data_IF_311724435151
#
_entry.id   IF_311724435151
#
_cell.length_a   1.000
_cell.length_b   1.000
_cell.length_c   1.000
_cell.angle_alpha   90.00
_cell.angle_beta   90.00
_cell.angle_gamma   90.00
#
_symmetry.space_group_name_H-M   'P 1'
#
loop_
_entity.id
_entity.type
_entity.pdbx_description
1 polymer ?
#
# COMPACT_ATOMS: atom_id res chain seq x y z
N UNK A 1 47.63 -8.83 -15.19
CA UNK A 1 46.50 -9.11 -15.87
C UNK A 1 45.41 -9.70 -15.23
N UNK A 2 45.37 -10.81 -14.61
CA UNK A 2 44.35 -11.59 -14.16
C UNK A 2 43.53 -10.87 -13.08
N UNK A 3 44.45 -10.39 -12.10
CA UNK A 3 43.88 -9.23 -11.00
C UNK A 3 42.63 -7.73 -11.28
N UNK A 4 43.30 -7.26 -12.18
CA UNK A 4 42.68 -5.93 -12.73
C UNK A 4 40.69 -6.86 -13.54
N UNK A 5 40.97 -7.66 -14.32
CA UNK A 5 39.48 -8.08 -14.76
C UNK A 5 38.62 -8.74 -13.51
N UNK A 6 38.90 -8.99 -12.17
CA UNK A 6 38.51 -9.56 -11.10
C UNK A 6 37.77 -7.95 -10.60
N UNK A 7 38.37 -6.77 -10.45
CA UNK A 7 38.06 -5.78 -9.86
C UNK A 7 36.59 -5.27 -10.73
N UNK A 8 36.94 -4.90 -12.09
CA UNK A 8 35.69 -4.69 -12.77
C UNK A 8 34.88 -5.56 -12.64
N UNK A 9 34.65 -6.64 -12.82
CA UNK A 9 33.82 -7.99 -12.83
C UNK A 9 32.47 -7.41 -11.11
N UNK A 10 33.68 -7.16 -10.02
CA UNK A 10 32.91 -6.79 -8.47
C UNK A 10 32.13 -5.44 -8.77
N UNK A 11 33.09 -4.49 -9.38
CA UNK A 11 32.15 -3.51 -9.60
C UNK A 11 30.97 -3.27 -10.51
N UNK A 12 31.05 -3.87 -11.17
CA UNK A 12 29.49 -4.42 -12.41
C UNK A 12 28.96 -4.95 -11.48
N UNK A 13 28.72 -5.59 -10.48
CA UNK A 13 27.49 -5.79 -9.90
C UNK A 13 26.74 -5.09 -9.39
N UNK A 14 27.91 -4.21 -8.61
CA UNK A 14 27.13 -3.14 -7.54
C UNK A 14 25.91 -2.29 -8.13
N UNK A 15 25.52 -2.11 -9.38
CA UNK A 15 24.39 -1.11 -9.71
C UNK A 15 23.25 -1.89 -10.06
N UNK A 16 22.90 -3.47 -9.99
CA UNK A 16 21.67 -3.87 -9.63
C UNK A 16 20.80 -3.84 -8.44
N UNK A 17 20.51 -2.73 -8.75
CA UNK A 17 19.32 -2.04 -7.46
C UNK A 17 17.86 -2.74 -7.65
N UNK A 18 17.99 -4.00 -7.20
CA UNK A 18 16.61 -4.79 -7.31
C UNK A 18 15.53 -3.87 -5.97
N UNK A 19 14.54 -3.44 -6.85
CA UNK A 19 13.82 -3.33 -6.13
C UNK A 19 12.74 -4.15 -4.90
N UNK A 20 12.71 -3.63 -4.08
CA UNK A 20 12.18 -4.36 -3.17
C UNK A 20 10.68 -4.77 -3.10
N UNK A 21 10.24 -5.47 -3.16
CA UNK A 21 8.34 -5.62 -2.64
C UNK A 21 8.18 -5.32 -1.49
N UNK A 22 7.31 -4.64 -1.39
CA UNK A 22 6.71 -4.33 0.33
C UNK A 22 5.69 -5.60 0.68
N UNK A 23 6.35 -5.93 1.58
CA UNK A 23 5.24 -7.22 2.02
C UNK A 23 4.05 -6.59 2.92
N UNK A 24 2.44 -6.97 1.93
CA UNK A 24 1.58 -6.55 2.11
C UNK A 24 0.03 -6.92 1.74
N UNK A 25 -0.74 -7.47 2.84
CA UNK A 25 -1.81 -8.04 2.48
C UNK A 25 -2.97 -6.85 2.78
N UNK A 26 -3.89 -7.25 1.76
CA UNK A 26 -4.79 -5.86 1.62
C UNK A 26 -5.99 -6.59 1.66
N UNK A 27 -7.27 -6.28 2.72
CA UNK A 27 -8.30 -7.31 2.86
C UNK A 27 -9.58 -5.94 2.89
N UNK A 28 -10.70 -6.55 2.25
CA UNK A 28 -11.94 -5.43 2.24
C UNK A 28 -12.85 -6.63 2.97
N UNK A 29 -13.24 -6.03 4.40
CA UNK A 29 -14.75 -6.73 4.69
C UNK A 29 -14.36 -7.89 5.36
N UNK A 30 -13.09 -8.26 5.75
CA UNK A 30 -12.64 -9.64 6.04
C UNK A 30 -12.43 -10.86 4.56
N UNK A 31 -12.29 -10.03 3.83
CA UNK A 31 -12.06 -10.74 3.10
C UNK A 31 -10.64 -10.22 1.91
N UNK A 32 -9.75 -10.97 1.42
CA UNK A 32 -8.98 -11.02 1.23
C UNK A 32 -8.78 -10.60 -0.63
N UNK A 33 -8.06 -8.93 -0.47
CA UNK A 33 -8.13 -8.92 -2.34
C UNK A 33 -7.10 -9.27 -3.01
N UNK A 34 -7.59 -10.09 -4.31
CA UNK A 34 -7.03 -11.03 -4.71
C UNK A 34 -6.51 -10.17 -6.21
N UNK A 35 -6.79 -9.26 -6.32
CA UNK A 35 -6.36 -8.50 -7.92
C UNK A 35 -7.34 -7.08 -7.83
N UNK A 36 -6.92 -5.97 -8.32
CA UNK A 36 -7.20 -4.50 -8.32
C UNK A 36 -6.53 -3.91 -9.17
N UNK A 37 -6.74 -2.56 -9.69
CA UNK A 37 -5.79 -1.74 -9.87
C UNK A 37 -5.29 -0.14 -9.13
N UNK A 38 -4.16 -1.01 -8.39
CA UNK A 38 -3.58 -0.10 -7.75
C UNK A 38 -3.00 1.20 -7.90
N UNK A 39 -2.44 2.04 -7.20
CA UNK A 39 -1.85 3.73 -7.41
C UNK A 39 -1.17 3.67 -6.24
N UNK A 40 -0.20 4.37 -6.41
CA UNK A 40 0.78 5.60 -5.57
C UNK A 40 0.08 6.69 -5.49
N UNK A 41 -0.58 7.57 -5.23
CA UNK A 41 0.02 9.12 -4.96
C UNK A 41 0.70 10.07 -4.56
N UNK A 42 1.62 10.81 -5.00
CA UNK A 42 2.58 11.08 -4.08
C UNK A 42 2.12 12.76 -4.36
N UNK A 43 2.27 13.25 -3.13
CA UNK A 43 2.51 14.86 -3.08
C UNK A 43 3.64 15.13 -2.61
N UNK A 44 4.23 16.52 -3.35
CA UNK A 44 5.42 16.69 -2.84
C UNK A 44 5.68 18.06 -2.03
N UNK A 45 6.65 18.48 -1.18
CA UNK A 45 6.36 20.20 -0.59
C UNK A 45 6.17 20.94 -1.63
N UNK A 46 6.92 20.65 -2.47
CA UNK A 46 6.72 21.77 -3.77
C UNK A 46 5.44 22.00 -4.39
N UNK A 47 4.60 21.32 -3.50
CA UNK A 47 2.76 21.11 -4.52
C UNK A 47 2.51 20.02 -5.24
N UNK A 48 3.74 19.81 -6.15
CA UNK A 48 3.66 18.96 -7.16
C UNK A 48 3.08 17.31 -6.81
N UNK A 49 2.09 16.66 -7.40
CA UNK A 49 1.48 15.49 -7.71
C UNK A 49 1.62 14.64 -8.53
N UNK A 50 2.02 13.45 -8.13
CA UNK A 50 2.52 12.30 -9.26
C UNK A 50 1.62 11.16 -8.97
N UNK A 51 1.45 10.14 -9.64
CA UNK A 51 0.76 9.66 -9.84
C UNK A 51 1.73 8.28 -10.53
N UNK A 52 1.90 6.95 -10.17
CA UNK A 52 2.01 5.54 -10.67
C UNK A 52 1.15 4.89 -10.04
N UNK A 53 1.23 3.71 -11.41
CA UNK A 53 0.70 2.40 -11.30
C UNK A 53 1.26 1.13 -10.80
N UNK A 54 1.32 0.72 -9.80
CA UNK A 54 2.15 -0.24 -9.23
C UNK A 54 1.22 -1.65 -9.10
N UNK A 55 1.60 -2.96 -9.26
CA UNK A 55 1.42 -4.22 -9.08
C UNK A 55 1.34 -4.85 -8.05
N UNK A 56 0.34 -5.54 -7.48
CA UNK A 56 -0.22 -6.11 -6.52
C UNK A 56 -0.39 -7.45 -6.64
N UNK A 57 -0.01 -8.68 -5.28
CA UNK A 57 -0.38 -9.93 -5.15
C UNK A 57 -0.63 -9.90 -3.83
N UNK A 58 -1.50 -10.74 -3.25
CA UNK A 58 -1.83 -10.97 -1.77
C UNK A 58 -0.27 -11.28 -1.09
N UNK A 59 0.19 -10.71 -0.48
CA UNK A 59 1.52 -10.49 0.47
C UNK A 59 2.49 -9.74 -0.24
N UNK A 60 2.44 -8.78 -1.39
CA UNK A 60 3.09 -8.36 -2.43
C UNK A 60 2.73 -7.01 -2.70
N UNK A 61 3.24 -5.40 -2.53
CA UNK A 61 2.37 -4.41 -3.66
C UNK A 61 4.51 -4.33 -4.05
N UNK A 62 4.24 -4.56 -5.60
CA UNK A 62 5.37 -4.66 -6.08
C UNK A 62 5.55 -3.29 -6.47
N UNK A 63 7.26 -2.45 -5.93
CA UNK A 63 7.80 -1.38 -6.41
C UNK A 63 8.98 -1.44 -7.06
N UNK A 64 8.93 -0.75 -8.01
CA UNK A 64 10.68 -0.69 -8.37
C UNK A 64 11.71 0.36 -7.31
N UNK A 65 12.66 0.42 -7.90
CA UNK A 65 13.67 1.27 -7.09
C UNK A 65 13.47 2.62 -7.31
N UNK A 66 12.96 2.95 -8.21
CA UNK A 66 12.35 4.59 -8.45
C UNK A 66 11.57 4.78 -6.92
N UNK A 67 10.21 3.81 -7.37
CA UNK A 67 8.89 4.22 -6.04
C UNK A 67 9.86 4.24 -5.00
N UNK A 68 10.86 3.31 -4.50
CA UNK A 68 11.22 3.68 -3.29
C UNK A 68 12.04 4.75 -2.84
N UNK A 69 12.72 5.43 -3.99
CA UNK A 69 13.64 6.53 -3.77
C UNK A 69 12.26 7.47 -3.71
N UNK A 70 11.04 7.42 -4.42
CA UNK A 70 10.64 8.74 -4.35
C UNK A 70 9.60 8.43 -2.21
N UNK A 71 9.09 7.25 -2.35
CA UNK A 71 8.86 6.94 -0.78
C UNK A 71 10.03 7.24 0.23
N UNK A 72 10.99 7.43 0.12
CA UNK A 72 11.82 7.79 1.33
C UNK A 72 12.37 9.08 1.35
N UNK A 73 12.21 9.56 0.21
CA UNK A 73 12.54 10.69 -0.02
C UNK A 73 12.03 12.13 0.94
N UNK A 74 12.42 12.76 1.26
CA UNK A 74 12.34 13.98 2.03
C UNK A 74 11.26 15.35 1.49
N UNK A 75 11.31 15.28 0.53
CA UNK A 75 10.68 16.40 -0.30
C UNK A 75 9.13 15.34 -0.54
N UNK A 76 9.00 14.47 -0.07
CA UNK A 76 7.51 13.51 -0.10
C UNK A 76 6.83 13.89 1.17
N UNK A 77 5.61 14.72 0.91
CA UNK A 77 4.78 15.20 2.10
C UNK A 77 3.78 13.78 2.32
N UNK A 78 3.32 13.56 1.55
CA UNK A 78 1.55 12.62 1.68
C UNK A 78 1.69 11.41 0.40
N UNK A 79 1.68 10.17 0.85
CA UNK A 79 1.83 8.91 0.20
C UNK A 79 0.21 8.41 0.19
N UNK A 80 -0.68 8.57 -0.64
CA UNK A 80 -1.91 7.97 -1.06
C UNK A 80 -1.92 6.72 -1.66
N UNK A 81 -2.36 5.70 -1.05
CA UNK A 81 -2.59 4.31 -1.65
C UNK A 81 -3.91 4.04 -2.03
N UNK A 82 -4.49 4.05 -3.73
CA UNK A 82 -5.73 3.72 -4.08
C UNK A 82 -6.12 2.51 -4.75
N UNK A 83 -7.14 1.86 -4.99
CA UNK A 83 -7.80 0.86 -5.41
C UNK A 83 -8.95 0.80 -5.60
N UNK A 84 -9.34 0.03 -6.88
CA UNK A 84 -10.67 -0.12 -6.86
C UNK A 84 -10.66 -1.48 -6.34
N UNK A 85 -11.83 -2.16 -6.04
CA UNK A 85 -12.14 -3.47 -5.36
C UNK A 85 -13.52 -4.00 -5.99
N UNK A 86 -13.62 -4.97 -6.22
CA UNK A 86 -14.72 -5.27 -6.94
C UNK A 86 -14.87 -6.57 -6.13
N UNK A 87 -15.89 -6.38 -5.50
CA UNK A 87 -16.72 -7.43 -4.59
C UNK A 87 -17.39 -8.41 -5.76
N UNK A 88 -16.30 -9.41 -6.31
CA UNK A 88 -17.38 -10.48 -7.24
C UNK A 88 -17.91 -11.61 -6.06
N UNK A 89 -17.89 -11.71 -5.30
CA UNK A 89 -18.67 -12.44 -4.01
C UNK A 89 -20.59 -11.74 -4.33
N UNK A 90 -20.60 -10.70 -4.58
CA UNK A 90 -22.03 -9.79 -4.54
C UNK A 90 -22.93 -10.09 -5.49
N UNK A 91 -23.79 -10.52 -5.69
CA UNK A 91 -24.90 -10.56 -6.77
C UNK A 91 -25.15 -9.21 -7.82
N UNK A 92 -24.68 -7.98 -7.12
CA UNK A 92 -24.59 -6.85 -7.90
C UNK A 92 -22.94 -6.17 -7.40
N UNK A 93 -22.43 -6.19 -8.67
CA UNK A 93 -21.18 -5.63 -8.76
C UNK A 93 -21.03 -3.80 -8.74
N UNK A 94 -20.26 -4.18 -7.29
CA UNK A 94 -20.12 -2.78 -6.56
C UNK A 94 -18.85 -2.05 -6.35
N UNK A 95 -18.59 -1.35 -7.71
CA UNK A 95 -17.10 -1.11 -8.10
C UNK A 95 -16.86 0.11 -6.56
N UNK A 96 -15.79 -0.55 -5.46
CA UNK A 96 -15.87 0.45 -4.01
C UNK A 96 -14.29 0.98 -4.89
N UNK A 97 -13.76 2.16 -4.43
CA UNK A 97 -12.41 2.97 -5.00
C UNK A 97 -12.08 3.42 -3.32
N UNK A 98 -11.16 3.49 -2.96
CA UNK A 98 -10.44 3.49 -1.39
C UNK A 98 -9.16 4.29 -1.57
N UNK A 99 -9.13 5.20 -0.90
CA UNK A 99 -7.89 6.06 -0.35
C UNK A 99 -7.44 5.64 1.04
N UNK A 100 -6.37 5.36 0.44
CA UNK A 100 -5.54 5.46 2.01
C UNK A 100 -3.98 5.87 2.32
N UNK A 101 -4.25 7.33 3.27
CA UNK A 101 -2.76 7.44 3.61
C UNK A 101 -2.05 6.64 4.39
N UNK A 102 -0.50 6.74 3.66
CA UNK A 102 0.49 5.70 4.27
C UNK A 102 1.68 7.02 4.36
N UNK A 103 1.99 6.41 5.95
CA UNK A 103 2.75 7.23 6.57
C UNK A 103 4.28 6.48 5.71
N UNK A 104 5.48 6.88 6.06
CA UNK A 104 6.59 6.22 5.39
C UNK A 104 6.92 5.33 6.29
N UNK A 105 6.40 5.20 7.39
CA UNK A 105 7.05 3.72 8.48
C UNK A 105 5.45 2.42 8.00
N UNK A 106 5.36 2.85 7.46
CA UNK A 106 4.27 1.56 6.78
C UNK A 106 5.09 0.85 5.82
N UNK A 107 6.11 1.72 5.42
CA UNK A 107 7.00 1.04 4.48
C UNK A 107 8.12 -0.11 4.78
N UNK A 108 8.26 1.05 6.30
CA UNK A 108 9.76 -0.20 6.78
C UNK A 108 9.24 -1.64 7.32
N UNK A 109 7.81 -1.60 7.44
CA UNK A 109 7.16 -2.96 7.84
C UNK A 109 7.88 -4.24 7.65
N UNK A 110 8.31 -5.06 7.79
CA UNK A 110 8.50 -6.20 7.89
C UNK A 110 6.91 -7.08 7.04
N UNK A 111 6.07 -6.83 7.97
CA UNK A 111 4.68 -7.38 7.28
C UNK A 111 3.86 -6.61 7.31
N UNK A 112 2.79 -5.82 6.51
CA UNK A 112 1.69 -4.88 6.62
C UNK A 112 0.52 -5.72 5.86
N UNK A 113 -0.19 -5.45 6.99
CA UNK A 113 -1.63 -5.80 7.01
C UNK A 113 -2.47 -4.37 6.66
N UNK A 114 -3.00 -4.26 5.79
CA UNK A 114 -4.25 -2.88 5.52
C UNK A 114 -5.60 -3.75 5.24
N UNK A 115 -6.84 -3.46 6.35
CA UNK A 115 -7.76 -3.64 5.98
C UNK A 115 -8.52 -2.34 6.31
N UNK A 116 -9.95 -3.00 5.14
CA UNK A 116 -10.54 -1.96 4.99
C UNK A 116 -11.75 -2.42 5.20
N UNK A 117 -12.42 -1.67 6.06
CA UNK A 117 -14.36 -1.87 6.41
C UNK A 117 -15.18 -1.19 6.02
N UNK A 118 -15.71 -1.33 4.60
CA UNK A 118 -16.71 -0.77 3.79
C UNK A 118 -17.98 -1.01 4.17
N UNK A 119 -19.04 0.31 4.42
CA UNK A 119 -20.41 0.04 5.24
C UNK A 119 -21.18 -0.32 4.46
N UNK A 120 -21.02 -0.07 3.27
CA UNK A 120 -22.22 -1.11 2.63
C UNK A 120 -22.72 -2.10 3.13
N UNK A 121 -21.40 -2.81 3.60
CA UNK A 121 -21.76 -3.86 5.08
C UNK A 121 -22.00 -3.19 5.97
N UNK A 122 -23.50 -3.30 6.71
CA UNK A 122 -24.42 -2.85 7.79
C UNK A 122 -23.54 -3.24 8.79
N UNK A 123 -22.47 -4.47 9.16
CA UNK A 123 -22.24 -5.22 10.16
C UNK A 123 -20.90 -3.91 10.62
N UNK A 124 -20.26 -3.09 9.83
CA UNK A 124 -19.14 -2.46 9.64
C UNK A 124 -19.88 -0.89 10.01
N UNK A 125 -20.86 -0.50 8.89
CA UNK A 125 -21.16 0.81 9.13
C UNK A 125 -22.20 1.07 11.04
N UNK A 126 -22.51 -0.42 11.23
CA UNK A 126 -22.69 -0.19 12.94
C UNK A 126 -21.15 -0.28 13.69
N UNK A 127 -20.59 -0.85 13.34
CA UNK A 127 -19.29 -0.88 14.34
C UNK A 127 -18.45 0.42 14.10
N UNK A 128 -18.61 1.42 13.32
CA UNK A 128 -17.30 1.92 13.21
C UNK A 128 -18.08 3.56 12.29
N UNK A 129 -19.00 3.19 11.60
CA UNK A 129 -19.59 4.80 11.28
C UNK A 129 -19.04 6.26 12.21
N UNK A 130 -19.08 5.83 13.71
CA UNK A 130 -18.96 6.95 14.42
C UNK A 130 -17.88 7.45 14.27
N UNK A 131 -16.86 6.80 13.80
CA UNK A 131 -15.14 7.13 13.55
C UNK A 131 -14.65 7.99 12.79
N UNK A 132 -15.59 8.10 11.20
CA UNK A 132 -15.52 8.98 10.35
C UNK A 132 -16.81 9.18 9.37
N UNK A 133 -16.85 10.31 8.75
CA UNK A 133 -18.17 10.97 7.91
C UNK A 133 -17.65 9.88 6.47
N UNK A 134 -16.91 9.17 6.44
CA UNK A 134 -16.75 8.60 5.42
C UNK A 134 -17.36 7.30 4.84
N UNK A 135 -17.21 6.76 3.80
CA UNK A 135 -18.36 5.59 3.49
C UNK A 135 -17.82 4.18 4.05
N UNK A 136 -16.68 4.24 4.38
CA UNK A 136 -15.57 3.17 4.45
C UNK A 136 -14.39 3.63 5.92
N UNK A 137 -14.01 3.29 6.82
CA UNK A 137 -12.71 2.93 7.59
C UNK A 137 -11.63 2.11 7.47
N UNK A 138 -10.20 2.73 7.34
CA UNK A 138 -9.22 0.97 7.51
C UNK A 138 -8.39 1.61 8.78
N UNK A 139 -7.76 0.54 8.64
CA UNK A 139 -6.38 0.19 9.96
C UNK A 139 -4.99 -0.56 9.22
N UNK A 140 -4.10 -0.24 9.77
CA UNK A 140 -2.83 -0.96 9.90
C UNK A 140 -2.75 -2.03 10.75
N UNK A 141 -2.23 -3.07 10.49
CA UNK A 141 -2.04 -4.26 11.26
C UNK A 141 -0.81 -4.52 11.07
N UNK A 142 0.26 -4.92 12.06
CA UNK A 142 1.66 -5.09 11.46
C UNK A 142 2.32 -6.07 13.43
N UNK A 143 3.18 -6.58 13.16
CA UNK A 143 3.42 -7.29 14.17
C UNK A 143 3.82 -6.13 16.01
N UNK A 144 3.76 -5.39 15.39
CA UNK A 144 4.31 -4.04 16.07
C UNK A 144 3.14 -3.12 16.93
N UNK A 145 1.89 -3.11 16.12
CA UNK A 145 0.46 -2.12 16.19
C UNK A 145 -0.57 -2.62 15.44
N UNK A 146 -1.48 -2.02 15.43
CA UNK A 146 -2.87 -2.09 15.13
C UNK A 146 -3.90 -2.89 15.91
N UNK A 147 -4.89 -1.67 16.57
CA UNK A 147 -5.73 -1.67 16.75
C UNK A 147 -7.02 -0.84 16.56
N UNK A 148 -7.80 -1.01 15.63
CA UNK A 148 -9.41 -0.07 15.72
C UNK A 148 -10.48 -0.49 16.96
N UNK A 149 -10.49 0.57 17.38
CA UNK A 149 -11.75 0.20 18.55
C UNK A 149 -12.50 0.87 18.34
N UNK A 150 -14.04 0.08 18.65
CA UNK A 150 -15.03 0.16 17.79
C UNK A 150 -15.88 1.28 18.37
N UNK A 151 -16.74 1.92 17.80
CA UNK A 151 -18.13 2.52 18.21
C UNK A 151 -18.91 1.48 19.40
N UNK A 152 -19.36 1.41 21.02
CA UNK A 152 -19.38 1.06 21.91
C UNK A 152 -20.78 0.06 21.58
#
# INVERSE_FOLDING_TARGET
MKFKLLILLIIGITNYGFGQNLNMVIQVNDQLVLNGAFNLHFEYKSGIKERIQIGYEPGELKLTESDWKKISSDSTKNIILTFNYDDFLKVKKQDSYYEIEMEKYHFDNRYLILRVYDFCERKYRRKYSCLTDEDYIYDFNYPQGGILISCG
#
